data_IF_949007458624
#
_entry.id   IF_949007458624
#
_cell.length_a   1.000
_cell.length_b   1.000
_cell.length_c   1.000
_cell.angle_alpha   90.00
_cell.angle_beta   90.00
_cell.angle_gamma   90.00
#
_symmetry.space_group_name_H-M   'P 1'
#
loop_
_entity.id
_entity.type
_entity.pdbx_description
1 polymer ?
#
# COMPACT_ATOMS: atom_id res chain seq x y z
N UNK A 1 54.81 -6.74 -7.23
CA UNK A 1 53.41 -6.17 -8.52
C UNK A 1 53.27 -5.63 -7.60
N UNK A 2 53.77 -4.30 -7.09
CA UNK A 2 51.76 -3.12 -7.06
C UNK A 2 50.90 -3.03 -7.47
N UNK A 3 49.95 -3.26 -7.67
CA UNK A 3 49.07 -2.58 -7.83
C UNK A 3 47.91 -0.95 -7.44
N UNK A 4 48.60 0.12 -8.06
CA UNK A 4 48.50 1.62 -7.44
C UNK A 4 46.78 1.54 -8.07
N UNK A 5 46.13 1.71 -6.99
CA UNK A 5 44.51 2.55 -7.06
C UNK A 5 44.59 3.66 -7.81
N UNK A 6 44.25 3.97 -9.14
CA UNK A 6 44.19 5.40 -9.61
C UNK A 6 42.81 6.18 -9.01
N UNK A 7 42.74 7.04 -7.83
CA UNK A 7 41.54 7.58 -7.49
C UNK A 7 40.81 8.62 -8.64
N UNK A 8 40.16 8.50 -9.26
CA UNK A 8 39.65 9.40 -10.39
C UNK A 8 39.18 10.95 -10.04
N UNK A 9 39.49 11.25 -8.65
CA UNK A 9 39.32 12.61 -8.25
C UNK A 9 37.73 12.87 -8.43
N UNK A 10 36.97 12.55 -8.98
CA UNK A 10 35.66 13.81 -9.58
C UNK A 10 35.07 12.96 -8.32
N UNK A 11 34.12 14.20 -7.43
CA UNK A 11 32.86 13.37 -6.77
C UNK A 11 31.87 12.65 -7.75
N UNK A 12 31.44 11.74 -6.96
CA UNK A 12 30.34 10.98 -7.01
C UNK A 12 28.99 11.17 -7.18
N UNK A 13 29.03 12.73 -7.89
CA UNK A 13 27.86 13.04 -8.07
C UNK A 13 26.96 12.74 -9.94
N UNK A 14 26.39 11.55 -9.03
CA UNK A 14 25.29 10.47 -9.88
C UNK A 14 24.24 11.67 -10.06
N UNK A 15 23.65 12.39 -10.93
CA UNK A 15 22.35 13.01 -11.15
C UNK A 15 21.82 12.15 -10.09
N UNK A 16 20.67 12.85 -9.17
CA UNK A 16 19.96 12.09 -8.09
C UNK A 16 20.18 11.70 -7.37
N UNK A 17 21.13 11.22 -6.82
CA UNK A 17 22.10 10.78 -5.57
C UNK A 17 21.28 11.39 -4.37
N UNK A 18 21.38 12.57 -4.26
CA UNK A 18 20.18 13.61 -3.16
C UNK A 18 18.94 13.87 -3.60
N UNK A 19 18.76 13.73 -4.13
CA UNK A 19 16.65 14.20 -4.41
C UNK A 19 16.24 13.19 -3.01
N UNK A 20 15.61 14.11 -2.90
CA UNK A 20 14.52 13.93 -1.68
C UNK A 20 12.92 13.50 -2.54
N UNK A 21 12.58 12.30 -2.08
CA UNK A 21 11.42 11.72 -2.84
C UNK A 21 10.39 11.16 -2.00
N UNK A 22 9.18 11.73 -1.39
CA UNK A 22 8.14 11.05 -0.81
C UNK A 22 7.18 10.14 -1.47
N UNK A 23 6.82 9.01 -0.91
CA UNK A 23 6.31 8.27 -1.41
C UNK A 23 4.97 7.80 -0.29
N UNK A 24 3.81 8.65 -0.61
CA UNK A 24 2.93 8.14 0.45
C UNK A 24 1.57 6.92 0.12
N UNK A 25 1.54 6.11 0.99
CA UNK A 25 0.65 5.49 0.92
C UNK A 25 -0.72 5.39 1.44
N UNK A 26 -1.85 5.54 0.89
CA UNK A 26 -3.19 5.84 1.09
C UNK A 26 -3.67 4.79 1.32
N UNK A 27 -4.08 4.03 2.51
CA UNK A 27 -5.64 3.00 2.60
C UNK A 27 -6.38 3.43 2.10
N UNK A 28 -7.52 3.13 1.24
CA UNK A 28 -8.85 3.26 0.61
C UNK A 28 -9.64 3.54 1.96
N UNK A 29 -10.49 4.97 1.27
CA UNK A 29 -11.54 5.36 2.32
C UNK A 29 -12.77 4.02 2.62
N UNK A 30 -13.85 4.36 3.58
CA UNK A 30 -14.71 3.40 4.35
C UNK A 30 -15.44 2.83 2.49
N UNK A 31 -15.75 1.56 2.91
CA UNK A 31 -16.55 0.84 1.55
C UNK A 31 -18.19 0.62 2.01
N UNK A 32 -18.79 0.63 1.49
CA UNK A 32 -20.62 0.70 1.84
C UNK A 32 -20.17 -1.12 1.51
N UNK A 33 -20.72 -1.77 2.73
CA UNK A 33 -20.68 -3.41 2.92
C UNK A 33 -21.54 -3.99 4.14
N UNK A 34 -23.30 -3.83 3.91
CA UNK A 34 -24.17 -3.65 4.51
C UNK A 34 -24.21 -5.18 5.50
N UNK A 35 -23.79 -6.21 4.39
CA UNK A 35 -23.83 -7.29 4.56
C UNK A 35 -22.57 -8.20 5.45
N UNK A 36 -21.37 -7.31 5.78
CA UNK A 36 -20.18 -7.59 6.44
C UNK A 36 -19.22 -8.62 6.16
N UNK A 37 -19.25 -8.79 4.32
CA UNK A 37 -18.93 -10.04 3.39
C UNK A 37 -17.14 -9.00 3.48
N UNK A 38 -16.42 -10.20 4.03
CA UNK A 38 -14.58 -10.20 3.89
C UNK A 38 -14.95 -9.68 2.30
N UNK A 39 -14.73 -8.83 1.31
CA UNK A 39 -14.26 -8.62 0.64
C UNK A 39 -13.63 -8.94 -0.50
N UNK A 40 -12.18 -8.87 0.11
CA UNK A 40 -10.98 -8.92 -0.14
C UNK A 40 -10.43 -8.25 -1.57
N UNK A 41 -9.99 -9.32 -2.56
CA UNK A 41 -10.03 -8.78 -4.08
C UNK A 41 -11.50 -8.57 -4.75
N UNK A 42 -12.05 -9.01 -4.56
CA UNK A 42 -13.60 -8.95 -5.14
C UNK A 42 -14.38 -7.63 -5.72
N UNK A 43 -14.53 -7.30 -7.12
CA UNK A 43 -15.24 -6.56 -7.76
C UNK A 43 -16.65 -6.22 -6.84
N UNK A 44 -17.07 -4.43 -7.47
CA UNK A 44 -18.68 -4.15 -6.71
C UNK A 44 -18.71 -3.50 -5.60
N UNK A 45 -17.44 -3.52 -5.13
CA UNK A 45 -16.80 -2.60 -3.40
C UNK A 45 -16.80 -1.99 -3.74
N UNK A 46 -17.85 -0.63 -3.22
CA UNK A 46 -17.34 1.05 -3.90
C UNK A 46 -17.21 1.95 -2.52
N UNK A 47 -16.93 2.41 -2.40
CA UNK A 47 -16.76 3.65 -0.99
C UNK A 47 -18.32 4.54 -0.67
N UNK A 48 -18.36 4.24 0.79
CA UNK A 48 -19.83 4.47 1.37
C UNK A 48 -19.77 6.38 0.36
N UNK A 49 -20.82 6.77 1.40
CA UNK A 49 -20.77 8.15 1.52
C UNK A 49 -19.73 8.68 2.72
N UNK A 50 -19.62 8.33 3.60
CA UNK A 50 -18.71 8.43 4.38
C UNK A 50 -17.02 8.35 3.46
N UNK A 51 -16.81 7.24 3.09
CA UNK A 51 -15.74 6.77 2.28
C UNK A 51 -15.43 7.69 0.94
N UNK A 52 -16.32 8.44 0.60
CA UNK A 52 -15.87 9.60 -0.02
C UNK A 52 -15.62 10.99 0.76
N UNK A 53 -16.44 11.23 1.42
CA UNK A 53 -15.78 12.46 2.54
C UNK A 53 -14.50 11.83 3.15
N UNK A 54 -14.55 10.74 3.34
CA UNK A 54 -12.59 10.63 3.90
C UNK A 54 -11.50 10.89 2.85
N UNK A 55 -11.69 10.65 1.57
CA UNK A 55 -10.49 10.57 0.00
C UNK A 55 -11.31 11.90 -0.04
N UNK A 56 -12.22 13.13 0.10
CA UNK A 56 -11.75 13.86 -0.24
C UNK A 56 -11.55 15.17 0.78
N UNK A 57 -11.41 14.84 2.34
CA UNK A 57 -10.92 15.08 3.14
C UNK A 57 -8.99 14.93 3.37
N UNK A 58 -8.91 13.62 2.43
CA UNK A 58 -7.29 13.32 2.43
C UNK A 58 -6.91 14.45 1.46
N UNK A 59 -7.92 14.46 0.33
CA UNK A 59 -6.69 15.53 -1.06
C UNK A 59 -7.39 16.95 -0.50
N UNK A 60 -8.24 17.25 0.33
CA UNK A 60 -7.94 18.76 0.83
C UNK A 60 -6.66 18.92 1.58
N UNK A 61 -6.47 17.80 2.81
CA UNK A 61 -5.28 17.92 3.51
C UNK A 61 -3.35 17.68 2.42
N UNK A 62 -3.64 17.05 1.37
CA UNK A 62 -2.65 17.13 0.41
C UNK A 62 -2.25 18.06 -0.27
N UNK A 63 -3.30 19.07 -0.72
CA UNK A 63 -3.76 20.26 -2.11
C UNK A 63 -2.13 21.22 -1.83
N UNK A 64 -1.53 21.39 -0.71
CA UNK A 64 -0.90 22.43 -1.03
C UNK A 64 1.03 21.45 -1.28
N UNK A 65 0.74 20.40 -1.17
CA UNK A 65 1.69 19.22 -1.41
C UNK A 65 2.10 19.11 -2.85
N UNK A 66 3.50 18.97 -3.63
CA UNK A 66 4.65 18.53 -4.40
C UNK A 66 4.38 17.48 -4.93
N UNK A 67 2.67 17.07 -5.06
CA UNK A 67 2.32 15.72 -5.44
C UNK A 67 2.16 15.78 -6.92
N UNK A 68 3.64 15.01 -7.68
CA UNK A 68 3.39 15.05 -9.19
C UNK A 68 2.80 13.42 -9.55
N UNK A 69 2.75 12.56 -9.38
CA UNK A 69 2.77 11.26 -9.42
C UNK A 69 1.18 10.71 -8.25
N UNK A 70 0.20 10.27 -8.79
CA UNK A 70 -1.13 9.74 -8.23
C UNK A 70 -1.37 7.96 -8.90
N UNK A 71 -1.52 6.51 -8.23
CA UNK A 71 -1.35 5.88 -8.70
C UNK A 71 -2.14 4.83 -7.94
N UNK A 72 -3.48 4.31 -8.36
CA UNK A 72 -4.09 3.24 -7.42
C UNK A 72 -3.78 2.01 -7.98
N UNK A 73 -4.50 1.06 -6.87
CA UNK A 73 -4.86 -0.54 -7.07
C UNK A 73 -6.05 -0.26 -7.90
N UNK A 74 -6.25 -1.52 -9.06
CA UNK A 74 -6.69 -1.56 -10.13
C UNK A 74 -8.78 -1.57 -9.02
N UNK A 75 -8.85 -2.00 -7.72
CA UNK A 75 -9.74 -2.28 -7.12
C UNK A 75 -10.67 -0.77 -7.13
N UNK A 76 -11.96 -0.54 -7.49
CA UNK A 76 -13.19 0.10 -7.40
C UNK A 76 -12.93 1.10 -5.80
N UNK A 77 -13.42 0.93 -4.92
CA UNK A 77 -12.74 2.01 -3.85
C UNK A 77 -11.36 2.45 -3.68
N UNK A 78 -10.26 1.78 -4.07
CA UNK A 78 -9.00 2.36 -4.71
C UNK A 78 -8.93 3.82 -5.31
N UNK A 79 -9.74 3.44 -6.50
CA UNK A 79 -9.41 4.33 -7.58
C UNK A 79 -10.40 5.41 -6.76
N UNK A 80 -11.66 5.06 -6.47
CA UNK A 80 -12.56 6.06 -5.80
C UNK A 80 -12.07 7.08 -5.00
N UNK A 81 -11.37 6.43 -4.23
CA UNK A 81 -10.26 7.03 -3.14
C UNK A 81 -9.27 7.98 -3.62
N UNK A 82 -8.87 7.69 -4.78
CA UNK A 82 -7.32 8.39 -5.76
C UNK A 82 -8.10 9.52 -5.73
N UNK A 83 -9.10 9.37 -7.11
CA UNK A 83 -9.70 9.87 -7.57
C UNK A 83 -9.96 11.97 -7.35
N UNK A 84 -9.92 12.13 -6.05
CA UNK A 84 -10.00 13.58 -5.75
C UNK A 84 -8.98 14.03 -5.33
N UNK A 85 -7.46 13.14 -5.60
CA UNK A 85 -6.57 13.50 -5.22
C UNK A 85 -5.76 13.61 -6.29
N UNK A 86 -5.84 13.28 -7.07
CA UNK A 86 -5.65 13.37 -8.76
C UNK A 86 -6.35 14.50 -9.26
N UNK A 87 -7.69 14.91 -8.98
CA UNK A 87 -8.44 15.67 -9.53
C UNK A 87 -7.34 17.30 -8.93
N UNK A 88 -7.53 17.48 -7.37
CA UNK A 88 -7.27 18.22 -6.82
C UNK A 88 -5.42 18.84 -7.53
N UNK A 89 -4.67 17.74 -8.01
CA UNK A 89 -3.59 18.48 -8.58
C UNK A 89 -3.44 18.17 -9.83
N UNK A 90 -4.55 18.27 -10.57
CA UNK A 90 -4.60 18.21 -12.52
C UNK A 90 -3.77 17.21 -12.98
N UNK A 91 -3.94 16.25 -12.03
CA UNK A 91 -2.83 14.92 -12.60
C UNK A 91 -4.27 13.73 -13.08
N UNK A 92 -3.53 12.91 -14.38
CA UNK A 92 -4.51 11.65 -14.48
C UNK A 92 -4.11 10.44 -12.87
N UNK A 93 -4.83 9.91 -13.15
CA UNK A 93 -4.81 8.52 -12.11
C UNK A 93 -4.20 7.31 -12.81
N UNK A 94 -3.31 6.81 -12.37
CA UNK A 94 -2.60 5.52 -12.83
C UNK A 94 -3.25 4.12 -12.48
N UNK A 95 -2.80 2.94 -12.69
CA UNK A 95 -3.34 2.18 -12.27
C UNK A 95 -2.20 1.27 -11.83
N UNK A 96 -1.95 0.50 -10.76
CA UNK A 96 -0.33 -0.42 -10.75
C UNK A 96 -1.26 -2.08 -9.52
N UNK A 97 -1.22 -2.99 -10.88
CA UNK A 97 -1.70 -3.91 -10.05
C UNK A 97 -1.19 -4.78 -8.71
N UNK A 98 0.55 -4.21 -8.53
CA UNK A 98 1.01 -4.51 -7.28
C UNK A 98 0.61 -3.48 -6.33
N UNK A 99 -0.29 -2.73 -6.11
CA UNK A 99 -0.83 -2.16 -4.58
C UNK A 99 -2.02 -2.85 -4.65
N UNK A 100 -2.77 -4.06 -5.05
CA UNK A 100 -3.99 -4.79 -4.84
C UNK A 100 -3.66 -5.23 -3.18
N UNK A 101 -5.23 -5.51 -2.82
CA UNK A 101 -5.12 -6.04 -1.34
C UNK A 101 -4.85 -7.57 -1.55
N UNK A 102 -4.12 -8.34 0.07
CA UNK A 102 -3.75 -9.47 -0.34
C UNK A 102 -4.82 -10.51 -0.88
N UNK A 103 -4.75 -11.36 -1.55
CA UNK A 103 -5.72 -13.04 -1.87
C UNK A 103 -6.02 -13.53 -0.12
N UNK A 104 -6.89 -13.74 -0.12
CA UNK A 104 -7.87 -14.36 1.13
C UNK A 104 -8.60 -15.53 0.30
N UNK A 105 -8.63 -17.00 1.16
CA UNK A 105 -8.98 -17.97 0.83
C UNK A 105 -10.74 -17.71 1.33
N UNK A 106 -10.82 -16.85 2.48
CA UNK A 106 -12.20 -16.50 2.87
C UNK A 106 -12.84 -15.52 2.23
N UNK A 107 -12.89 -14.63 1.38
CA UNK A 107 -13.50 -13.90 0.62
C UNK A 107 -14.92 -14.46 0.12
N UNK A 108 -15.74 -13.48 0.64
CA UNK A 108 -17.12 -13.38 0.12
C UNK A 108 -17.79 -14.56 1.39
N UNK A 109 -17.10 -14.77 2.12
CA UNK A 109 -17.91 -14.96 3.80
C UNK A 109 -17.91 -14.20 4.61
N UNK A 110 -18.97 -14.17 5.19
CA UNK A 110 -19.46 -12.75 6.27
C UNK A 110 -18.54 -13.17 7.09
N UNK A 111 -17.38 -12.21 7.88
CA UNK A 111 -16.29 -12.56 9.12
C UNK A 111 -17.43 -11.21 10.00
N UNK A 112 -17.81 -11.96 11.35
CA UNK A 112 -18.29 -11.51 12.44
C UNK A 112 -18.19 -12.45 13.68
N UNK A 113 -19.10 -11.96 14.74
CA UNK A 113 -18.89 -12.76 15.94
C UNK A 113 -19.99 -13.85 15.96
N UNK A 114 -20.39 -14.78 15.00
CA UNK A 114 -21.72 -15.60 14.99
C UNK A 114 -20.80 -16.81 14.21
N UNK A 115 -21.78 -17.63 12.67
CA UNK A 115 -22.09 -18.48 12.32
C UNK A 115 -20.38 -18.64 11.15
N UNK A 116 -19.47 -17.53 11.97
CA UNK A 116 -18.56 -17.00 10.62
C UNK A 116 -17.49 -18.11 10.64
N UNK A 117 -16.66 -18.40 10.02
CA UNK A 117 -15.83 -18.99 8.76
C UNK A 117 -14.84 -19.68 10.31
N UNK A 118 -14.52 -18.79 10.67
CA UNK A 118 -13.70 -19.32 12.55
C UNK A 118 -14.55 -20.63 13.53
N UNK A 119 -15.76 -20.81 13.39
CA UNK A 119 -16.28 -21.77 13.83
C UNK A 119 -16.50 -23.30 12.83
N UNK A 120 -15.97 -23.13 12.02
CA UNK A 120 -16.38 -24.15 10.80
C UNK A 120 -14.96 -25.16 10.85
N UNK A 121 -14.70 -26.79 11.61
CA UNK A 121 -13.50 -27.54 11.67
C UNK A 121 -12.81 -27.55 10.42
N UNK A 122 -13.40 -27.73 8.95
CA UNK A 122 -12.82 -27.78 7.76
C UNK A 122 -11.79 -26.48 7.83
N UNK A 123 -12.29 -25.30 7.97
CA UNK A 123 -11.60 -24.29 8.00
C UNK A 123 -10.06 -23.90 8.79
N UNK A 124 -9.73 -25.06 10.00
CA UNK A 124 -8.96 -25.23 10.59
C UNK A 124 -7.41 -25.51 10.06
N UNK A 125 -7.76 -26.11 8.81
CA UNK A 125 -6.33 -26.69 8.15
C UNK A 125 -6.13 -25.44 7.66
N UNK A 126 -6.34 -24.13 7.30
CA UNK A 126 -6.21 -22.27 6.99
C UNK A 126 -5.60 -21.98 7.97
N UNK A 127 -5.19 -22.39 9.16
CA UNK A 127 -4.85 -22.04 10.51
C UNK A 127 -3.69 -22.18 10.75
N UNK A 128 -3.00 -23.61 10.01
CA UNK A 128 -2.42 -24.80 10.92
C UNK A 128 -0.45 -24.23 10.79
N UNK A 129 -0.44 -23.18 9.57
CA UNK A 129 1.02 -22.81 9.57
C UNK A 129 0.56 -21.21 9.61
N UNK A 130 0.85 -20.37 10.57
CA UNK A 130 1.44 -19.39 10.86
C UNK A 130 2.18 -18.40 9.98
N UNK A 131 3.24 -18.88 9.57
CA UNK A 131 4.21 -18.48 8.91
C UNK A 131 4.18 -18.72 7.42
N UNK A 132 3.33 -19.64 6.59
CA UNK A 132 2.86 -19.65 5.34
C UNK A 132 1.07 -19.04 5.88
N UNK A 133 0.80 -18.14 5.43
CA UNK A 133 -0.63 -18.28 5.60
C UNK A 133 -1.50 -18.72 5.15
N UNK A 134 -1.84 -20.20 4.92
CA UNK A 134 -2.15 -20.80 3.97
C UNK A 134 -4.06 -20.76 3.81
N UNK A 135 -4.45 -19.41 4.54
CA UNK A 135 -5.59 -18.57 4.13
C UNK A 135 -5.10 -17.55 3.25
N UNK A 136 -4.48 -17.04 2.63
CA UNK A 136 -4.05 -15.99 1.67
C UNK A 136 -2.61 -15.91 1.05
N UNK A 137 -2.22 -14.84 0.68
CA UNK A 137 -1.06 -14.19 -0.04
C UNK A 137 0.51 -14.80 0.24
N UNK A 138 1.57 -15.33 0.67
CA UNK A 138 2.64 -15.19 1.62
C UNK A 138 3.12 -13.61 1.62
N UNK A 139 3.40 -13.25 2.89
CA UNK A 139 4.12 -12.05 2.83
C UNK A 139 5.48 -11.45 2.40
N UNK A 140 6.12 -12.02 2.02
CA UNK A 140 7.14 -11.89 1.28
C UNK A 140 7.04 -11.39 0.14
N UNK A 141 5.80 -12.31 -0.69
CA UNK A 141 5.27 -11.65 -1.89
C UNK A 141 5.04 -10.69 -2.02
N UNK A 142 4.20 -10.66 -0.99
CA UNK A 142 3.24 -9.08 -0.81
C UNK A 142 4.80 -7.52 -0.80
N UNK A 143 5.55 -8.04 0.26
CA UNK A 143 6.70 -7.07 0.39
C UNK A 143 7.41 -6.98 -0.86
N UNK A 144 7.55 -8.12 -1.73
CA UNK A 144 8.34 -7.81 -3.35
C UNK A 144 7.33 -6.85 -4.02
N UNK A 145 6.17 -7.38 -4.51
CA UNK A 145 5.23 -6.39 -5.11
C UNK A 145 5.09 -5.00 -4.65
N UNK A 146 4.85 -4.76 -3.19
CA UNK A 146 5.05 -3.37 -2.98
C UNK A 146 5.89 -2.57 -3.02
N UNK A 147 7.64 -3.36 -2.54
CA UNK A 147 8.47 -2.52 -2.58
C UNK A 147 8.50 -2.04 -4.63
N UNK A 148 8.60 -3.00 -5.50
CA UNK A 148 8.18 -2.78 -6.68
C UNK A 148 7.48 -1.52 -7.43
N UNK A 149 6.05 -1.23 -6.62
CA UNK A 149 5.47 -0.48 -6.70
C UNK A 149 5.81 1.27 -5.90
N UNK A 150 6.44 0.88 -4.78
CA UNK A 150 6.68 1.70 -4.18
C UNK A 150 8.31 2.96 -4.68
N UNK A 151 8.75 1.66 -5.90
CA UNK A 151 10.05 1.99 -6.34
C UNK A 151 9.82 2.98 -8.05
N UNK A 152 8.50 2.42 -8.15
CA UNK A 152 8.20 3.05 -9.29
C UNK A 152 7.17 4.13 -9.29
N UNK A 153 6.79 4.45 -7.94
CA UNK A 153 5.74 5.53 -7.75
C UNK A 153 7.08 6.80 -7.65
N UNK A 154 8.58 6.40 -6.50
CA UNK A 154 9.81 7.40 -6.31
C UNK A 154 10.16 7.52 -7.30
N UNK A 155 10.59 6.72 -8.83
CA UNK A 155 10.68 6.97 -9.58
C UNK A 155 10.02 8.05 -10.56
N UNK A 156 8.59 7.56 -10.82
CA UNK A 156 7.95 8.47 -11.59
C UNK A 156 7.89 10.03 -10.89
N UNK A 157 8.03 10.33 -9.91
CA UNK A 157 7.64 11.29 -8.85
C UNK A 157 9.41 11.81 -8.20
N UNK A 158 10.53 11.50 -8.98
CA UNK A 158 11.52 11.94 -8.58
C UNK A 158 11.77 13.35 -8.13
N UNK A 159 12.40 13.51 -6.84
CA UNK A 159 12.38 14.98 -6.49
C UNK A 159 11.16 15.45 -6.30
N UNK A 160 10.23 14.66 -5.71
CA UNK A 160 8.45 15.06 -5.57
C UNK A 160 8.03 14.29 -4.55
N UNK A 161 6.51 14.23 -4.13
CA UNK A 161 6.24 13.65 -4.06
C UNK A 161 4.71 12.46 -4.87
N UNK A 162 4.34 11.49 -4.79
CA UNK A 162 3.57 10.91 -4.97
C UNK A 162 2.26 10.04 -3.89
N UNK A 163 1.85 9.84 -5.02
CA UNK A 163 0.31 9.08 -4.08
C UNK A 163 0.06 7.80 -4.29
N UNK A 164 0.09 6.68 -3.77
CA UNK A 164 -0.36 5.54 -3.33
C UNK A 164 -1.71 5.06 -3.02
N UNK A 165 -2.53 4.39 -3.85
CA UNK A 165 -3.74 3.72 -3.35
C UNK A 165 -3.81 2.72 -2.82
N UNK A 166 -3.67 1.95 -2.22
CA UNK A 166 -3.93 0.29 -1.80
C UNK A 166 -4.82 -0.16 -0.29
N UNK A 167 -4.51 -0.82 -0.25
CA UNK A 167 -5.60 -2.06 1.08
C UNK A 167 -4.54 -2.36 2.79
N UNK A 168 -5.29 -2.60 3.88
CA UNK A 168 -4.71 -2.48 4.85
C UNK A 168 -3.46 -3.41 5.00
N UNK A 169 -3.74 -4.81 4.64
CA UNK A 169 -2.22 -5.67 4.96
C UNK A 169 -1.24 -5.39 4.10
N UNK A 170 -1.40 -5.42 2.75
CA UNK A 170 -0.23 -4.96 1.68
C UNK A 170 0.88 -3.73 2.44
N UNK A 171 -0.14 -2.36 2.68
CA UNK A 171 0.52 -1.38 3.25
C UNK A 171 1.41 -1.71 4.93
N UNK A 172 0.69 -2.48 5.69
CA UNK A 172 0.92 -2.84 6.92
C UNK A 172 2.21 -3.82 6.79
N UNK A 173 2.68 -4.59 5.97
CA UNK A 173 3.42 -5.44 5.68
C UNK A 173 4.52 -5.31 5.01
N UNK A 174 4.51 -3.96 4.13
CA UNK A 174 5.55 -3.12 3.24
C UNK A 174 6.31 -2.47 4.45
N UNK A 175 5.15 -1.84 5.32
CA UNK A 175 5.88 -0.77 6.32
C UNK A 175 6.91 -1.70 7.43
N UNK A 176 6.17 -2.91 7.79
CA UNK A 176 7.02 -3.80 8.80
C UNK A 176 7.94 -3.73 7.89
N UNK A 177 8.59 -4.31 6.97
CA UNK A 177 9.47 -4.88 6.28
C UNK A 177 10.33 -3.73 6.30
N UNK A 178 10.33 -2.29 6.16
CA UNK A 178 11.47 -1.43 5.73
C UNK A 178 11.68 -1.33 7.54
N UNK A 179 10.78 -0.94 8.21
CA UNK A 179 11.02 -1.01 9.80
C UNK A 179 11.61 -1.74 10.15
N UNK A 180 11.80 -3.00 9.94
CA UNK A 180 12.57 -3.78 10.46
C UNK A 180 12.00 -5.08 11.44
N UNK A 181 10.68 -4.69 11.45
CA UNK A 181 9.65 -5.33 12.22
C UNK A 181 9.57 -7.05 11.79
N UNK A 182 8.98 -7.59 12.71
CA UNK A 182 8.47 -9.48 12.54
C UNK A 182 7.35 -9.28 11.45
N UNK A 183 7.09 -9.79 10.10
CA UNK A 183 5.92 -9.91 9.18
C UNK A 183 4.74 -10.59 9.88
N UNK A 184 4.81 -11.60 10.87
CA UNK A 184 3.39 -12.26 11.29
C UNK A 184 3.32 -10.73 12.78
N UNK A 185 2.03 -11.01 12.74
CA UNK A 185 1.19 -9.68 13.45
C UNK A 185 0.12 -10.20 14.25
N UNK A 186 0.05 -9.31 15.03
CA UNK A 186 -1.83 -9.72 15.45
C UNK A 186 -2.48 -8.52 14.78
N UNK A 187 -3.43 -8.93 13.73
CA UNK A 187 -4.34 -8.05 12.78
C UNK A 187 -4.83 -6.82 13.75
N UNK A 188 -5.21 -7.28 14.94
CA UNK A 188 -6.19 -5.76 15.37
C UNK A 188 -4.94 -4.65 15.78
N UNK A 189 -4.03 -4.97 15.94
CA UNK A 189 -3.06 -3.85 16.45
C UNK A 189 -2.18 -2.61 15.05
N UNK A 190 -2.23 -3.40 13.66
CA UNK A 190 -2.49 -2.47 12.61
C UNK A 190 -2.51 -1.20 12.58
N UNK A 191 -1.57 -0.60 12.52
CA UNK A 191 -1.67 0.92 12.32
C UNK A 191 -1.93 1.21 10.98
N UNK A 192 -2.78 1.45 10.40
CA UNK A 192 -3.27 1.15 9.06
C UNK A 192 -4.82 1.40 8.96
N UNK A 193 -5.30 2.69 9.47
CA UNK A 193 -6.69 2.73 9.48
C UNK A 193 -7.62 3.47 8.02
N UNK A 194 -8.34 3.44 7.79
CA UNK A 194 -9.04 3.70 6.76
C UNK A 194 -8.86 5.41 6.26
N UNK A 195 -8.22 5.71 5.08
CA UNK A 195 -7.81 7.11 4.41
C UNK A 195 -6.72 7.46 5.43
N UNK A 196 -5.90 6.37 6.15
CA UNK A 196 -4.49 6.62 6.62
C UNK A 196 -3.81 6.78 5.65
N UNK A 197 -2.41 7.90 5.68
CA UNK A 197 -1.32 7.95 4.74
C UNK A 197 -0.67 7.30 5.78
N UNK A 198 0.44 6.55 4.96
CA UNK A 198 1.78 5.72 5.48
C UNK A 198 2.89 6.65 4.14
N UNK A 199 3.66 7.41 4.76
CA UNK A 199 4.71 8.04 3.85
C UNK A 199 6.08 7.49 4.28
N UNK A 200 6.71 7.01 3.01
CA UNK A 200 7.94 6.34 3.11
C UNK A 200 9.32 7.50 2.31
N UNK A 201 10.05 7.87 2.65
CA UNK A 201 11.24 8.91 2.19
C UNK A 201 12.06 8.41 1.61
N UNK A 202 12.75 8.61 0.44
CA UNK A 202 13.72 8.13 -0.11
C UNK A 202 14.97 9.57 -0.39
N UNK A 203 15.81 9.35 -0.21
CA UNK A 203 17.04 9.93 -0.62
C UNK A 203 17.71 9.04 -1.40
N UNK A 204 17.69 9.30 -2.86
CA UNK A 204 17.97 8.76 -3.83
C UNK A 204 17.19 7.75 -3.90
N UNK A 205 17.73 6.38 -4.26
CA UNK A 205 17.15 5.28 -3.83
C UNK A 205 17.03 4.23 -2.49
N UNK A 206 17.31 5.29 -1.66
CA UNK A 206 17.27 4.49 -0.54
C UNK A 206 15.89 4.91 0.61
N UNK A 207 15.52 4.47 1.49
CA UNK A 207 14.41 4.64 2.24
C UNK A 207 14.95 5.33 3.38
N UNK A 208 14.83 6.28 3.91
CA UNK A 208 15.77 7.15 5.21
C UNK A 208 14.73 6.92 6.00
#
# INVERSE_FOLDING_TARGET
MSVEHVDSGLPDSRPGQDDITVVHVMRHGEVHNPDGVLYGRRAGYHLSELGRQMADRVAEHLADRDITHVVASPLERAQETAQPVAKSHGLDLATDERLIEAANVFEGKTFGVGDGALRKPGNWKHLTNPFRPSWGEPYLEQVVRMMGALDAAKDAARGHEAVCVSHQLPIWIVRSFVEKRKLWHDPRRRQCTLASLTSFTYRGDRIV
#
